data_IF_381542928207
#
_entry.id   IF_381542928207
#
_cell.length_a   1.000
_cell.length_b   1.000
_cell.length_c   1.000
_cell.angle_alpha   90.00
_cell.angle_beta   90.00
_cell.angle_gamma   90.00
#
_symmetry.space_group_name_H-M   'P 1'
#
loop_
_entity.id
_entity.type
_entity.pdbx_description
1 polymer ?
#
# COMPACT_ATOMS: atom_id res chain seq x y z
N UNK A 1 -3.65 -29.11 -1.22
CA UNK A 1 -3.90 -28.09 -2.01
C UNK A 1 -3.71 -26.76 -1.20
N UNK A 2 -3.84 -25.89 -1.73
CA UNK A 2 -3.27 -24.62 -0.95
C UNK A 2 -4.46 -23.45 -0.89
N UNK A 3 -5.05 -23.46 0.20
CA UNK A 3 -6.00 -22.51 1.25
C UNK A 3 -5.99 -21.21 1.52
N UNK A 4 -4.64 -21.20 1.98
CA UNK A 4 -3.69 -19.96 2.69
C UNK A 4 -2.39 -19.86 1.60
N UNK A 5 -2.02 -18.50 1.70
CA UNK A 5 -0.97 -17.85 0.36
C UNK A 5 -0.29 -16.45 1.11
N UNK A 6 0.59 -16.83 2.12
CA UNK A 6 1.38 -15.21 3.05
C UNK A 6 2.78 -15.50 2.22
N UNK A 7 2.89 -14.53 1.54
CA UNK A 7 4.23 -14.01 1.26
C UNK A 7 4.13 -12.63 0.83
N UNK A 8 5.84 -12.08 1.40
CA UNK A 8 6.43 -11.22 1.19
C UNK A 8 7.25 -11.48 -0.54
N UNK A 9 6.69 -9.96 -0.87
CA UNK A 9 7.46 -10.30 -2.51
C UNK A 9 8.50 -9.25 -2.34
N UNK A 10 9.98 -9.59 -2.43
CA UNK A 10 10.55 -8.82 -2.22
C UNK A 10 11.61 -8.40 -3.79
N UNK A 11 12.38 -7.56 -4.01
CA UNK A 11 12.90 -7.95 -5.14
C UNK A 11 12.34 -7.79 -6.78
N UNK A 12 11.22 -7.08 -6.16
CA UNK A 12 10.60 -6.26 -7.35
C UNK A 12 10.46 -5.01 -7.66
N UNK A 13 11.40 -4.47 -8.81
CA UNK A 13 11.14 -3.10 -8.55
C UNK A 13 10.47 -2.13 -8.73
N UNK A 14 9.88 -1.40 -8.18
CA UNK A 14 8.80 -0.12 -8.56
C UNK A 14 9.67 1.08 -8.48
N UNK A 15 9.88 1.16 -9.85
CA UNK A 15 10.49 2.75 -9.87
C UNK A 15 9.88 3.98 -9.99
N UNK A 16 8.36 3.41 -9.94
CA UNK A 16 7.49 4.43 -9.68
C UNK A 16 7.30 4.60 -8.39
N UNK A 17 8.02 4.32 -7.26
CA UNK A 17 8.12 4.52 -5.66
C UNK A 17 8.97 5.43 -5.63
N UNK A 18 8.96 6.49 -4.81
CA UNK A 18 9.75 7.38 -3.97
C UNK A 18 9.22 7.48 -2.77
N UNK A 19 10.47 7.06 -2.09
CA UNK A 19 10.36 7.37 -0.76
C UNK A 19 11.68 8.60 -0.50
N UNK A 20 10.45 9.79 0.69
CA UNK A 20 11.81 10.46 1.45
C UNK A 20 11.38 10.53 2.83
N UNK A 21 12.27 10.33 3.58
CA UNK A 21 12.51 9.90 4.85
C UNK A 21 11.97 11.22 5.95
N UNK A 22 11.14 11.44 6.58
CA UNK A 22 10.55 12.32 7.42
C UNK A 22 11.02 12.56 8.66
N UNK A 23 12.19 13.02 9.21
CA UNK A 23 12.38 13.23 10.31
C UNK A 23 13.48 12.81 10.78
N UNK A 24 14.90 13.09 10.63
CA UNK A 24 15.89 13.40 11.22
C UNK A 24 16.22 14.75 10.88
N UNK A 25 16.44 15.78 12.16
CA UNK A 25 17.10 17.04 12.46
C UNK A 25 18.35 17.15 11.20
N UNK A 26 18.28 16.97 9.97
CA UNK A 26 19.87 17.01 9.28
C UNK A 26 20.03 18.97 8.62
N UNK A 27 20.03 19.81 10.06
CA UNK A 27 20.40 21.07 9.60
C UNK A 27 21.84 21.17 9.69
N UNK A 28 22.75 20.15 9.49
CA UNK A 28 23.79 19.99 9.16
C UNK A 28 24.34 19.36 8.20
N UNK A 29 23.56 18.29 7.54
CA UNK A 29 23.92 17.51 6.70
C UNK A 29 22.90 18.18 5.55
N UNK A 30 23.94 18.79 4.42
CA UNK A 30 22.78 19.24 2.78
C UNK A 30 23.32 17.44 2.30
N UNK A 31 21.62 16.60 2.77
CA UNK A 31 21.68 15.62 1.77
C UNK A 31 21.37 16.42 0.42
N UNK A 32 22.37 15.93 -0.23
CA UNK A 32 22.54 15.84 -2.03
C UNK A 32 20.91 15.00 -2.06
N UNK A 33 20.31 15.36 -2.59
CA UNK A 33 19.20 14.80 -3.67
C UNK A 33 19.55 13.20 -3.74
N UNK A 34 19.19 12.56 -3.12
CA UNK A 34 19.24 10.90 -3.54
C UNK A 34 19.72 10.96 -5.18
N UNK A 35 20.69 10.25 -5.52
CA UNK A 35 20.72 10.59 -7.19
C UNK A 35 20.14 9.55 -7.68
N UNK A 36 18.82 9.71 -7.84
CA UNK A 36 17.92 8.92 -8.59
C UNK A 36 18.03 9.23 -9.64
N UNK A 37 19.02 8.82 -10.48
CA UNK A 37 18.92 8.26 -11.90
C UNK A 37 17.25 7.25 -12.13
N UNK A 38 17.00 8.44 -13.08
CA UNK A 38 15.76 8.06 -13.66
C UNK A 38 15.65 6.64 -14.39
N UNK A 39 14.95 5.98 -13.90
CA UNK A 39 15.39 4.51 -13.79
C UNK A 39 14.79 4.29 -15.84
N UNK A 40 16.08 3.57 -15.66
CA UNK A 40 16.05 3.19 -17.51
C UNK A 40 14.64 2.59 -17.85
N UNK A 41 13.91 3.13 -19.27
CA UNK A 41 12.71 2.74 -19.68
C UNK A 41 12.80 1.03 -19.75
N UNK A 42 14.39 0.60 -20.16
CA UNK A 42 14.35 -1.16 -20.28
C UNK A 42 13.92 -1.85 -18.96
N UNK A 43 14.15 -1.25 -17.92
CA UNK A 43 14.01 -1.79 -16.22
C UNK A 43 12.36 -1.66 -15.92
N UNK A 44 11.88 -0.73 -16.66
CA UNK A 44 10.47 -0.90 -15.90
C UNK A 44 9.67 -1.56 -17.05
N UNK A 45 10.01 -2.30 -18.27
CA UNK A 45 9.63 -2.76 -18.96
C UNK A 45 9.93 -4.71 -18.65
N UNK A 46 11.23 -4.77 -17.78
CA UNK A 46 11.61 -5.87 -17.13
C UNK A 46 10.51 -6.11 -16.06
N UNK A 47 10.33 -5.11 -15.76
CA UNK A 47 9.23 -5.06 -14.08
C UNK A 47 8.20 -5.77 -14.37
N UNK A 48 7.89 -5.00 -14.99
CA UNK A 48 6.36 -5.37 -15.51
C UNK A 48 5.82 -6.94 -15.96
N UNK A 49 6.96 -7.36 -17.02
CA UNK A 49 6.97 -8.28 -17.48
C UNK A 49 7.03 -9.88 -15.92
N UNK A 50 8.11 -9.19 -15.39
CA UNK A 50 7.89 -9.65 -13.72
C UNK A 50 7.05 -9.90 -13.36
N UNK A 51 6.56 -8.83 -12.78
CA UNK A 51 5.21 -8.78 -12.27
C UNK A 51 4.45 -9.50 -12.69
N UNK A 52 3.92 -9.52 -13.80
CA UNK A 52 3.25 -10.37 -14.80
C UNK A 52 3.30 -11.61 -14.79
N UNK A 53 4.18 -12.12 -14.70
CA UNK A 53 4.55 -13.47 -14.42
C UNK A 53 4.19 -14.25 -12.81
N UNK A 54 4.39 -13.67 -12.22
CA UNK A 54 4.04 -13.69 -10.26
C UNK A 54 2.47 -13.64 -10.73
N UNK A 55 2.37 -12.67 -10.79
CA UNK A 55 0.28 -12.60 -10.38
C UNK A 55 -0.13 -13.22 -11.38
N UNK A 56 0.20 -14.05 -13.03
CA UNK A 56 -0.12 -15.25 -13.45
C UNK A 56 0.36 -16.85 -12.56
N UNK A 57 0.98 -16.47 -11.96
CA UNK A 57 1.89 -17.57 -11.29
C UNK A 57 0.44 -18.12 -9.50
N UNK A 58 -0.05 -17.17 -9.52
CA UNK A 58 -0.53 -16.60 -7.59
C UNK A 58 -1.98 -17.22 -8.34
N UNK A 59 -2.62 -16.62 -9.72
CA UNK A 59 -3.66 -16.47 -10.54
C UNK A 59 -4.02 -18.19 -10.35
N UNK A 60 -3.14 -19.11 -10.43
CA UNK A 60 -3.18 -20.65 -10.60
C UNK A 60 -4.00 -21.05 -9.40
N UNK A 61 -3.76 -20.28 -8.08
CA UNK A 61 -4.38 -20.83 -7.04
C UNK A 61 -5.41 -20.95 -6.48
N UNK A 62 -6.58 -21.48 -7.38
CA UNK A 62 -8.03 -21.31 -7.55
C UNK A 62 -8.83 -21.76 -6.58
N UNK A 63 -7.92 -22.36 -5.81
CA UNK A 63 -8.43 -22.90 -4.23
C UNK A 63 -8.08 -21.74 -3.08
N UNK A 64 -7.09 -20.90 -3.47
CA UNK A 64 -7.06 -19.96 -2.43
C UNK A 64 -7.91 -18.99 -1.98
N UNK A 65 -7.87 -19.14 -0.22
CA UNK A 65 -9.26 -18.08 0.51
C UNK A 65 -8.60 -16.90 1.44
N UNK A 66 -7.30 -17.52 1.25
CA UNK A 66 -6.58 -16.50 2.38
C UNK A 66 -5.30 -15.77 1.40
N UNK A 67 -5.47 -14.68 1.05
CA UNK A 67 -3.99 -14.11 0.15
C UNK A 67 -3.49 -12.79 0.85
N UNK A 68 -2.27 -13.25 1.67
CA UNK A 68 -1.27 -12.38 2.26
C UNK A 68 -0.41 -11.79 1.75
N UNK A 69 -0.34 -10.47 1.13
CA UNK A 69 1.31 -9.86 0.63
C UNK A 69 1.35 -8.90 2.02
N UNK A 70 1.84 -9.15 2.72
CA UNK A 70 2.63 -8.84 4.10
C UNK A 70 3.63 -9.36 4.18
N UNK A 71 4.49 -8.10 5.16
CA UNK A 71 5.46 -8.32 5.84
C UNK A 71 5.38 -9.11 7.23
N UNK A 72 5.62 -10.07 7.33
CA UNK A 72 5.39 -10.70 8.81
C UNK A 72 6.77 -10.01 9.54
N UNK A 73 6.80 -9.26 10.44
CA UNK A 73 7.81 -9.00 11.47
C UNK A 73 8.59 -7.91 11.67
N UNK A 74 7.47 -6.46 12.00
CA UNK A 74 8.27 -5.84 11.96
C UNK A 74 8.23 -5.14 13.81
N UNK A 75 9.55 -5.43 14.05
CA UNK A 75 9.58 -4.73 15.54
C UNK A 75 9.48 -3.16 15.30
N UNK A 76 8.38 -3.07 15.87
CA UNK A 76 7.52 -1.37 16.62
C UNK A 76 9.07 -1.18 17.42
N UNK A 77 10.08 -0.50 17.52
CA UNK A 77 10.75 -0.28 18.24
C UNK A 77 11.13 1.13 17.45
N UNK A 78 11.14 1.59 16.42
CA UNK A 78 11.14 2.84 15.74
C UNK A 78 9.87 2.98 14.85
N UNK A 79 9.20 4.08 15.08
CA UNK A 79 8.00 4.69 13.88
C UNK A 79 9.18 5.77 13.17
N UNK A 80 9.49 5.31 12.23
CA UNK A 80 10.29 6.07 10.85
C UNK A 80 8.94 6.58 10.66
N UNK A 81 8.61 7.65 10.31
CA UNK A 81 8.00 8.01 9.38
C UNK A 81 8.69 8.44 7.92
N UNK A 82 7.94 7.98 6.68
CA UNK A 82 8.59 8.31 5.38
C UNK A 82 7.07 8.85 4.93
N UNK A 83 7.81 10.02 3.96
CA UNK A 83 6.72 10.27 2.34
C UNK A 83 6.92 9.23 1.32
N UNK A 84 5.43 8.75 1.24
CA UNK A 84 5.51 8.28 0.40
C UNK A 84 5.35 8.57 -1.37
N UNK A 85 5.78 8.96 -2.27
CA UNK A 85 4.90 9.11 -3.62
C UNK A 85 4.86 8.39 -4.77
N UNK A 86 3.92 7.81 -5.29
CA UNK A 86 3.24 6.62 -6.37
C UNK A 86 3.67 7.09 -7.41
N UNK A 87 4.32 7.61 -8.37
CA UNK A 87 3.91 8.19 -10.49
C UNK A 87 3.78 9.66 -9.73
N UNK A 88 4.19 10.25 -8.73
CA UNK A 88 3.89 11.90 -9.13
C UNK A 88 2.89 12.25 -7.93
N UNK A 89 2.28 11.02 -6.99
CA UNK A 89 1.16 11.17 -6.56
C UNK A 89 1.72 11.20 -5.28
N UNK A 90 1.58 12.70 -4.56
CA UNK A 90 2.67 12.42 -3.32
C UNK A 90 1.25 12.34 -2.12
N UNK A 91 1.36 11.18 -1.68
CA UNK A 91 0.23 10.41 -1.12
C UNK A 91 0.43 10.48 0.37
N UNK A 92 1.40 9.68 0.88
CA UNK A 92 0.74 9.04 2.46
C UNK A 92 2.60 9.48 3.55
N UNK A 93 2.25 9.75 4.52
CA UNK A 93 3.24 9.81 5.89
C UNK A 93 2.91 8.20 6.15
N UNK A 94 3.98 7.40 5.96
CA UNK A 94 3.66 6.11 6.23
C UNK A 94 4.44 5.63 7.67
N UNK A 95 3.87 5.31 8.87
CA UNK A 95 4.37 4.52 9.53
C UNK A 95 5.19 3.47 9.85
N UNK A 96 6.51 3.40 9.62
CA UNK A 96 7.37 1.81 9.53
C UNK A 96 7.80 1.76 7.91
N UNK A 97 8.33 0.33 8.02
CA UNK A 97 9.03 0.22 6.99
C UNK A 97 8.30 -0.28 5.60
N UNK A 98 7.33 0.58 4.81
CA UNK A 98 6.98 0.09 3.54
C UNK A 98 7.41 -0.24 2.88
N UNK A 99 6.99 -1.74 2.01
CA UNK A 99 7.63 -2.49 1.22
C UNK A 99 7.06 -1.72 -0.28
N UNK A 100 8.26 -1.00 -0.78
CA UNK A 100 8.36 -0.20 -1.58
C UNK A 100 9.12 -1.25 -3.14
N UNK A 101 9.26 -2.17 -2.49
CA UNK A 101 9.96 -3.26 -4.39
C UNK A 101 8.77 -4.31 -4.43
N UNK A 102 8.06 -4.44 -4.15
CA UNK A 102 6.80 -4.81 -4.24
C UNK A 102 5.75 -5.08 -5.44
N UNK A 103 4.70 -6.07 -5.55
CA UNK A 103 4.05 -6.00 -6.81
C UNK A 103 2.96 -4.66 -7.11
N UNK A 104 2.64 -3.91 -8.52
CA UNK A 104 2.06 -3.65 -8.66
C UNK A 104 0.92 -4.10 -8.76
N UNK A 105 -0.52 -3.51 -7.83
CA UNK A 105 -1.84 -3.76 -8.07
C UNK A 105 -2.98 -3.64 -8.62
N UNK A 106 -2.36 -2.15 -9.17
CA UNK A 106 -3.17 -1.51 -10.63
C UNK A 106 -3.63 -1.86 -11.63
N UNK A 107 -4.82 -1.75 -12.05
CA UNK A 107 -5.46 -2.84 -13.00
C UNK A 107 -4.69 -2.39 -14.42
N UNK A 108 -4.09 -1.57 -14.44
CA UNK A 108 -3.26 -1.73 -15.79
C UNK A 108 -2.38 -2.44 -16.03
N UNK A 109 -1.84 -2.43 -14.98
CA UNK A 109 -0.52 -3.86 -14.87
C UNK A 109 -0.49 -5.19 -13.95
N UNK A 110 -1.92 -5.84 -14.65
CA UNK A 110 -2.32 -7.26 -14.22
C UNK A 110 -3.03 -8.21 -13.44
N UNK A 111 -3.72 -7.20 -12.44
CA UNK A 111 -4.47 -7.90 -11.68
C UNK A 111 -5.21 -8.79 -11.92
N UNK A 112 -5.76 -8.37 -12.97
CA UNK A 112 -6.56 -9.48 -13.81
C UNK A 112 -6.28 -10.73 -14.00
N UNK A 113 -5.07 -11.04 -14.06
CA UNK A 113 -4.62 -12.52 -13.83
C UNK A 113 -4.89 -13.04 -12.80
N UNK A 114 -5.20 -12.13 -11.77
CA UNK A 114 -5.48 -13.31 -10.06
C UNK A 114 -7.71 -13.23 -10.60
N UNK A 115 -8.10 -13.12 -11.54
CA UNK A 115 -9.36 -13.14 -11.52
C UNK A 115 -9.77 -14.38 -11.59
N UNK A 116 -9.30 -15.58 -11.64
CA UNK A 116 -9.32 -16.80 -11.38
C UNK A 116 -9.76 -17.45 -9.85
N UNK A 117 -9.01 -16.29 -8.86
CA UNK A 117 -9.14 -16.73 -7.34
C UNK A 117 -10.51 -16.70 -6.76
N UNK A 118 -11.55 -17.53 -7.63
CA UNK A 118 -12.92 -17.66 -7.19
C UNK A 118 -13.28 -18.05 -6.10
N UNK A 119 -12.40 -18.34 -5.36
CA UNK A 119 -12.47 -18.66 -3.75
C UNK A 119 -12.11 -17.91 -2.44
N UNK A 120 -11.50 -16.77 -2.79
CA UNK A 120 -10.60 -15.89 -2.07
C UNK A 120 -12.28 -15.20 -0.92
N UNK A 121 -11.55 -15.40 0.23
CA UNK A 121 -12.15 -14.73 1.05
C UNK A 121 -11.88 -13.08 1.89
N UNK A 122 -10.18 -13.61 2.07
CA UNK A 122 -9.46 -12.40 2.71
C UNK A 122 -8.50 -12.38 1.81
N UNK A 123 -8.22 -10.67 1.76
CA UNK A 123 -7.45 -10.30 0.75
C UNK A 123 -6.61 -9.28 2.07
N UNK A 124 -5.25 -9.06 2.29
CA UNK A 124 -4.45 -8.63 2.70
C UNK A 124 -2.99 -7.92 2.00
N UNK A 125 -2.36 -6.49 2.24
CA UNK A 125 -1.86 -5.69 1.40
C UNK A 125 -0.59 -4.75 2.67
N UNK A 126 -1.01 -5.20 4.17
CA UNK A 126 -0.56 -4.37 5.19
C UNK A 126 0.82 -3.91 4.53
N UNK A 127 1.52 -3.03 4.68
CA UNK A 127 2.71 -2.38 4.58
C UNK A 127 3.12 -2.25 3.40
N UNK A 128 2.11 -2.52 2.45
CA UNK A 128 2.84 -2.56 0.67
C UNK A 128 2.65 -1.05 0.07
N UNK A 129 3.58 -0.33 -0.53
CA UNK A 129 2.89 0.48 -1.56
C UNK A 129 2.61 -0.04 -2.86
N UNK A 130 0.96 0.44 -2.33
CA UNK A 130 0.45 -0.08 -3.01
C UNK A 130 -0.69 1.32 -3.72
N UNK A 131 -1.59 0.91 -4.88
CA UNK A 131 -2.56 2.21 -5.47
C UNK A 131 -3.78 1.89 -5.95
N UNK A 132 -4.36 0.81 -4.58
CA UNK A 132 -5.61 0.22 -4.63
C UNK A 132 -6.90 0.97 -4.37
N UNK A 133 -7.43 1.72 -5.67
CA UNK A 133 -8.05 2.49 -5.57
C UNK A 133 -9.51 2.19 -5.79
N UNK A 134 -10.92 3.38 -6.02
CA UNK A 134 -12.19 2.82 -6.40
C UNK A 134 -12.45 1.74 -7.50
N UNK A 135 -11.61 1.95 -8.61
CA UNK A 135 -11.25 0.90 -9.66
C UNK A 135 -11.03 -0.50 -9.65
N UNK A 136 -10.04 -0.66 -8.51
CA UNK A 136 -9.24 -1.75 -8.36
C UNK A 136 -10.06 -2.77 -7.86
N UNK A 137 -10.73 -2.02 -6.67
CA UNK A 137 -11.67 -2.30 -5.13
C UNK A 137 -12.91 -2.62 -6.06
N UNK A 138 -13.60 -2.20 -7.07
CA UNK A 138 -14.74 -2.64 -7.94
C UNK A 138 -14.16 -3.57 -8.75
N UNK A 139 -13.26 -3.66 -8.97
CA UNK A 139 -12.60 -4.85 -10.02
C UNK A 139 -12.80 -6.47 -9.31
N UNK A 140 -12.26 -6.21 -7.85
CA UNK A 140 -11.98 -7.47 -6.67
C UNK A 140 -13.12 -7.77 -6.52
N UNK A 141 -14.47 -6.88 -6.14
CA UNK A 141 -15.48 -7.41 -6.25
C UNK A 141 -16.56 -8.02 -6.96
N UNK A 142 -16.11 -7.23 -8.23
CA UNK A 142 -16.62 -8.41 -8.91
C UNK A 142 -16.09 -9.26 -9.55
N UNK A 143 -14.93 -10.03 -9.39
CA UNK A 143 -14.27 -11.04 -9.75
C UNK A 143 -14.20 -12.33 -8.77
N UNK A 144 -14.00 -11.84 -7.67
CA UNK A 144 -14.01 -12.15 -6.49
C UNK A 144 -15.74 -12.35 -5.41
N UNK A 145 -16.25 -13.28 -5.97
CA UNK A 145 -17.73 -13.28 -5.37
C UNK A 145 -17.62 -14.27 -3.91
N UNK A 146 -16.54 -14.12 -3.28
CA UNK A 146 -16.66 -14.88 -2.21
C UNK A 146 -15.71 -14.15 -1.23
N UNK A 147 -15.10 -12.57 -1.45
CA UNK A 147 -14.32 -12.11 -0.52
C UNK A 147 -15.38 -11.22 0.35
N UNK A 148 -14.61 -11.13 1.78
CA UNK A 148 -15.34 -10.64 3.02
C UNK A 148 -14.38 -9.54 3.69
N UNK A 149 -13.26 -10.00 3.48
CA UNK A 149 -12.44 -9.48 3.97
C UNK A 149 -11.08 -8.31 2.60
N UNK A 150 -11.25 -7.25 3.26
CA UNK A 150 -9.61 -6.40 2.57
C UNK A 150 -9.26 -5.32 3.57
N UNK A 151 -7.86 -6.02 4.05
CA UNK A 151 -7.03 -5.37 4.64
C UNK A 151 -5.82 -4.61 4.34
N UNK A 152 -4.91 -3.77 4.95
CA UNK A 152 -3.97 -2.82 4.65
C UNK A 152 -4.05 -1.63 3.97
N UNK A 153 -5.39 -1.14 4.04
CA UNK A 153 -6.00 0.36 3.09
C UNK A 153 -5.32 1.46 4.27
N UNK A 154 -4.48 1.85 5.37
CA UNK A 154 -4.08 2.36 6.10
C UNK A 154 -3.16 3.36 5.45
N UNK A 155 -3.54 4.33 5.03
CA UNK A 155 -2.25 5.65 4.86
C UNK A 155 -3.34 6.89 5.12
N UNK A 156 -2.42 7.56 6.20
CA UNK A 156 -2.65 8.83 6.03
C UNK A 156 -2.41 9.88 5.18
N UNK A 157 -3.49 10.97 4.81
CA UNK A 157 -2.99 11.83 3.49
C UNK A 157 -1.60 12.90 4.28
N UNK A 158 -1.14 13.44 3.75
CA UNK A 158 -0.48 14.05 4.09
C UNK A 158 -0.30 16.06 4.48
N UNK A 159 -1.74 15.89 4.12
CA UNK A 159 -2.60 17.07 4.20
C UNK A 159 -3.11 17.54 5.30
N UNK A 160 -2.80 16.52 6.05
CA UNK A 160 -3.25 16.88 7.88
C UNK A 160 -1.54 17.56 8.35
N UNK A 161 -1.52 18.69 8.23
CA UNK A 161 -1.12 20.31 8.52
C UNK A 161 -0.07 19.02 9.65
N UNK A 162 1.01 18.45 9.42
CA UNK A 162 2.15 17.92 10.10
C UNK A 162 2.88 19.00 11.13
N UNK A 163 1.82 19.67 12.53
CA UNK A 163 1.95 20.34 13.72
C UNK A 163 2.55 18.94 14.31
N UNK A 164 3.63 19.05 14.00
CA UNK A 164 4.71 18.95 14.78
C UNK A 164 5.34 19.57 15.68
N UNK A 165 3.93 19.53 16.71
CA UNK A 165 4.08 20.57 18.40
C UNK A 165 5.14 20.27 18.30
N UNK A 166 6.07 21.77 18.31
CA UNK A 166 7.47 21.57 19.37
C UNK A 166 6.85 21.85 20.66
N UNK A 167 7.49 20.44 21.78
CA UNK A 167 6.58 20.50 23.07
C UNK A 167 6.52 21.56 23.85
N UNK A 168 7.01 23.39 23.89
CA UNK A 168 7.60 24.08 24.45
C UNK A 168 6.93 24.61 25.08
N UNK A 169 5.36 24.31 24.85
CA UNK A 169 4.25 25.12 25.32
C UNK A 169 3.15 24.48 26.34
N UNK A 170 3.26 24.51 27.45
CA UNK A 170 2.41 23.46 28.58
C UNK A 170 0.92 24.20 28.18
N UNK A 171 0.58 24.81 26.95
CA UNK A 171 -1.46 25.34 26.99
C UNK A 171 -2.08 23.73 27.04
N UNK A 172 -2.51 23.88 27.70
CA UNK A 172 -4.29 22.90 27.56
C UNK A 172 -5.17 22.93 26.36
N UNK A 173 -4.43 22.33 25.58
CA UNK A 173 -5.02 21.94 24.21
C UNK A 173 -6.15 21.13 24.34
N UNK A 174 -7.71 21.25 24.44
CA UNK A 174 -8.67 20.47 24.38
C UNK A 174 -8.62 20.03 22.67
N UNK A 175 -7.56 19.42 22.09
CA UNK A 175 -7.25 18.93 20.83
C UNK A 175 -8.74 18.39 20.32
N UNK A 176 -9.73 18.89 19.77
CA UNK A 176 -10.59 18.46 18.80
C UNK A 176 -9.93 17.81 17.77
N UNK A 177 -9.70 15.89 18.13
CA UNK A 177 -9.26 15.09 17.41
C UNK A 177 -10.08 15.42 15.61
N UNK A 178 -9.79 16.12 15.31
CA UNK A 178 -9.94 16.39 13.28
C UNK A 178 -10.44 14.85 13.17
N UNK A 179 -11.71 14.72 12.79
CA UNK A 179 -12.15 13.51 12.63
C UNK A 179 -11.52 13.21 10.87
N UNK A 180 -9.84 12.18 11.02
CA UNK A 180 -9.71 11.83 9.68
C UNK A 180 -10.62 11.38 8.20
N UNK A 181 -10.96 12.46 7.64
CA UNK A 181 -11.48 11.84 6.80
C UNK A 181 -11.79 10.49 5.82
N UNK A 182 -12.44 10.09 6.04
CA UNK A 182 -12.45 8.46 5.84
C UNK A 182 -12.29 8.01 4.03
N UNK A 183 -10.87 7.75 3.94
CA UNK A 183 -10.89 7.06 2.13
C UNK A 183 -12.43 6.95 1.59
N UNK A 184 -12.44 7.75 0.53
CA UNK A 184 -13.43 7.87 -0.31
C UNK A 184 -13.60 6.27 -1.10
N UNK A 185 -12.78 5.23 -1.04
CA UNK A 185 -13.26 3.82 -1.46
C UNK A 185 -13.63 3.19 -0.48
N UNK A 186 -13.17 3.61 1.07
CA UNK A 186 -14.13 2.97 2.27
C UNK A 186 -15.29 3.44 2.26
N UNK A 187 -15.74 4.63 1.90
CA UNK A 187 -17.09 5.02 2.03
C UNK A 187 -17.68 4.73 0.96
N UNK A 188 -17.09 4.62 -0.44
CA UNK A 188 -17.86 3.76 -1.47
C UNK A 188 -17.75 1.94 -0.74
N UNK A 189 -17.23 1.04 -0.53
CA UNK A 189 -17.23 -0.23 0.18
C UNK A 189 -17.99 -0.16 0.64
N UNK A 190 -18.46 0.36 2.34
CA UNK A 190 -19.71 0.55 3.12
C UNK A 190 -20.94 0.58 2.45
N UNK A 191 -21.37 1.27 1.81
CA UNK A 191 -22.23 1.93 0.77
C UNK A 191 -22.56 0.65 -0.17
N UNK A 192 -21.73 0.48 -0.75
CA UNK A 192 -21.95 -0.54 -2.26
C UNK A 192 -21.84 -2.08 -1.74
N UNK A 193 -20.76 -2.51 -0.70
CA UNK A 193 -20.66 -3.88 0.26
C UNK A 193 -20.79 -3.63 1.14
N UNK A 194 -21.58 -3.95 1.66
CA UNK A 194 -21.53 -3.89 3.67
C UNK A 194 -21.32 -4.86 4.30
N UNK A 195 -21.33 -6.27 3.12
CA UNK A 195 -21.18 -7.41 3.79
C UNK A 195 -19.18 -7.71 3.25
N UNK A 196 -18.70 -6.47 2.73
CA UNK A 196 -17.17 -7.04 3.04
C UNK A 196 -16.34 -5.68 4.29
N UNK A 197 -15.71 -6.48 5.15
CA UNK A 197 -15.03 -5.64 6.14
C UNK A 197 -13.60 -5.12 5.44
N UNK A 198 -13.64 -3.59 5.22
CA UNK A 198 -12.20 -3.07 5.55
C UNK A 198 -11.61 -2.30 6.25
N UNK A 199 -10.15 -2.72 6.38
CA UNK A 199 -9.51 -1.94 7.45
C UNK A 199 -8.35 -1.67 7.65
#
# INVERSE_FOLDING_TARGET
MLEVFDCKFTCVPRPDIVVTEIGVDLSGWALAPSSQVPPHPIAIQESRDLQRKVLKQLGRLTRLRTFSLQTVGYNNEWTIYSQLEISGIQTMIVEGAVQTDCLDLTLERGPDELAGLKELEQFAVYQMAHRIGIPEVKWMVDNWPKLKNIHGRRYKHCDAELRFHNEDEEGNSDGEDGEEEEPETIVWMRASRPDIIVS
#
